data_IF_359742395743
#
_entry.id   IF_359742395743
#
_cell.length_a   1.000
_cell.length_b   1.000
_cell.length_c   1.000
_cell.angle_alpha   90.00
_cell.angle_beta   90.00
_cell.angle_gamma   90.00
#
_symmetry.space_group_name_H-M   'P 1'
#
loop_
_entity.id
_entity.type
_entity.pdbx_description
1 polymer ?
#
# COMPACT_ATOMS: atom_id res chain seq x y z
N UNK A 1 -8.53 25.58 -12.67
CA UNK A 1 -7.64 24.57 -12.54
C UNK A 1 -7.87 23.78 -12.44
N UNK A 2 -7.93 22.84 -13.10
CA UNK A 2 -8.21 20.73 -13.11
C UNK A 2 -6.81 20.30 -12.27
N UNK A 3 -7.01 19.26 -11.62
CA UNK A 3 -6.26 18.53 -10.49
C UNK A 3 -5.44 18.24 -11.51
N UNK A 4 -5.32 17.65 -13.11
CA UNK A 4 -4.91 17.00 -13.73
C UNK A 4 -3.84 18.03 -14.16
N UNK A 5 -3.73 18.91 -14.26
CA UNK A 5 -3.17 19.68 -14.79
C UNK A 5 -2.26 20.55 -14.11
N UNK A 6 -2.55 21.00 -12.93
CA UNK A 6 -2.03 21.94 -11.94
C UNK A 6 -0.63 21.42 -11.57
N UNK A 7 0.05 19.94 -11.81
CA UNK A 7 1.12 19.70 -11.82
C UNK A 7 1.96 20.28 -12.73
N UNK A 8 1.53 20.10 -13.59
CA UNK A 8 2.43 20.53 -15.15
C UNK A 8 2.34 22.37 -15.42
N UNK A 9 1.49 22.84 -14.98
CA UNK A 9 1.42 24.17 -14.16
C UNK A 9 2.21 24.79 -13.72
N UNK A 10 2.10 24.00 -12.40
CA UNK A 10 3.31 24.63 -11.87
C UNK A 10 5.09 24.77 -11.63
N UNK A 11 5.22 23.64 -12.73
CA UNK A 11 6.34 22.93 -13.12
C UNK A 11 6.66 24.01 -14.15
N UNK A 12 5.50 24.48 -15.08
CA UNK A 12 6.36 24.96 -16.39
C UNK A 12 6.43 26.15 -15.72
N UNK A 13 5.65 26.68 -14.60
CA UNK A 13 5.25 28.16 -14.22
C UNK A 13 6.95 28.39 -13.69
N UNK A 14 7.44 27.94 -12.82
CA UNK A 14 8.63 27.57 -12.55
C UNK A 14 9.60 27.66 -13.37
N UNK A 15 9.87 26.68 -14.64
CA UNK A 15 10.83 26.80 -15.23
C UNK A 15 10.68 27.95 -16.28
N UNK A 16 9.62 28.54 -16.48
CA UNK A 16 9.66 30.33 -17.26
C UNK A 16 9.92 31.10 -16.10
N UNK A 17 10.44 30.94 -14.77
CA UNK A 17 10.78 32.09 -14.04
C UNK A 17 9.49 32.95 -14.07
N UNK A 18 8.22 32.65 -14.14
CA UNK A 18 6.90 33.39 -14.21
C UNK A 18 6.60 34.10 -12.87
N UNK A 19 7.88 34.30 -12.25
CA UNK A 19 7.89 34.96 -10.62
C UNK A 19 7.82 36.39 -10.91
N UNK A 20 6.94 37.06 -10.13
CA UNK A 20 6.81 38.58 -9.18
C UNK A 20 6.87 40.06 -10.24
N UNK A 21 6.84 39.58 -11.78
CA UNK A 21 6.64 40.44 -12.90
C UNK A 21 4.66 41.06 -12.79
N UNK A 22 3.64 40.41 -12.70
CA UNK A 22 2.41 40.53 -12.59
C UNK A 22 1.80 40.30 -11.58
N UNK A 23 0.84 40.81 -11.81
CA UNK A 23 -0.41 40.33 -10.52
C UNK A 23 -0.79 39.30 -11.03
N UNK A 24 -0.94 38.23 -9.74
CA UNK A 24 -1.18 37.04 -9.97
C UNK A 24 -0.72 36.16 -11.12
N UNK A 25 0.81 35.73 -10.75
CA UNK A 25 1.61 35.30 -11.45
C UNK A 25 1.09 33.97 -11.46
N UNK A 26 1.71 32.84 -12.51
CA UNK A 26 1.03 31.93 -12.36
C UNK A 26 1.62 30.75 -11.43
N UNK A 27 2.91 30.97 -10.34
CA UNK A 27 3.43 30.33 -9.46
C UNK A 27 2.27 30.56 -8.46
N UNK A 28 2.12 31.58 -8.19
CA UNK A 28 1.60 32.12 -7.14
C UNK A 28 -0.14 31.49 -7.51
N UNK A 29 -0.82 31.53 -8.40
CA UNK A 29 -2.01 31.03 -8.53
C UNK A 29 -1.92 29.15 -8.31
N UNK A 30 -0.89 29.12 -8.90
CA UNK A 30 -1.03 27.06 -8.60
C UNK A 30 -0.72 26.83 -7.41
N UNK A 31 0.16 27.89 -6.41
CA UNK A 31 0.72 27.70 -5.30
C UNK A 31 -0.55 28.00 -4.28
N UNK A 32 -1.78 28.97 -4.20
CA UNK A 32 -2.67 29.33 -3.74
C UNK A 32 -3.91 27.60 -3.89
N UNK A 33 -4.14 27.69 -5.56
CA UNK A 33 -4.23 26.12 -5.38
C UNK A 33 -4.49 25.30 -4.56
N UNK A 34 -3.09 25.02 -4.05
CA UNK A 34 -2.50 23.99 -3.58
C UNK A 34 -2.50 24.08 -2.31
N UNK A 35 -2.22 25.23 -1.61
CA UNK A 35 -2.97 25.51 -0.19
C UNK A 35 -4.65 25.52 -0.25
N UNK A 36 -5.35 26.00 -1.07
CA UNK A 36 -6.63 25.51 -0.59
C UNK A 36 -7.67 25.00 -1.08
N UNK A 37 -6.99 24.20 -2.09
CA UNK A 37 -8.02 22.96 -3.21
C UNK A 37 -7.12 21.55 -2.21
N UNK A 38 -5.80 21.37 -2.82
CA UNK A 38 -5.44 20.25 -2.75
C UNK A 38 -5.35 19.58 -0.95
N UNK A 39 -4.92 20.11 -0.22
CA UNK A 39 -4.63 20.31 0.97
C UNK A 39 -6.26 19.05 1.70
N UNK A 40 -7.28 19.92 1.19
CA UNK A 40 -8.78 18.73 1.61
C UNK A 40 -9.31 17.58 1.20
N UNK A 41 -7.90 17.01 0.44
CA UNK A 41 -8.73 15.66 -0.25
C UNK A 41 -7.48 14.90 -0.30
N UNK A 42 -7.81 13.41 0.31
CA UNK A 42 -6.63 12.51 -0.27
C UNK A 42 -6.57 12.11 -1.90
N UNK A 43 -7.85 11.75 -2.60
CA UNK A 43 -7.78 11.77 -3.99
C UNK A 43 -7.50 12.61 -4.82
N UNK A 44 -7.73 13.90 -4.73
CA UNK A 44 -7.21 15.24 -5.08
C UNK A 44 -5.36 15.06 -4.90
N UNK A 45 -4.98 14.75 -3.89
CA UNK A 45 -3.44 14.68 -3.80
C UNK A 45 -2.97 13.43 -4.32
N UNK A 46 -3.52 12.70 -4.56
CA UNK A 46 -3.00 11.05 -5.35
C UNK A 46 -2.99 11.83 -6.83
N UNK A 47 -4.26 12.37 -7.39
CA UNK A 47 -3.99 12.23 -8.73
C UNK A 47 -3.23 13.45 -9.54
N UNK A 48 -2.80 14.60 -8.86
CA UNK A 48 -1.76 15.26 -8.56
C UNK A 48 -0.10 14.90 -8.31
N UNK A 49 -0.24 13.85 -7.33
CA UNK A 49 1.30 13.12 -6.92
C UNK A 49 1.62 12.23 -7.71
N UNK A 50 0.45 11.90 -9.10
CA UNK A 50 0.52 10.80 -9.91
C UNK A 50 0.94 11.54 -11.39
N UNK A 51 -0.01 12.45 -11.65
CA UNK A 51 0.70 13.69 -12.25
C UNK A 51 1.90 14.13 -12.52
N UNK A 52 2.83 14.24 -11.50
CA UNK A 52 3.85 14.45 -11.17
C UNK A 52 5.04 13.75 -11.21
N UNK A 53 4.59 12.47 -11.73
CA UNK A 53 5.79 11.50 -11.42
C UNK A 53 6.25 11.58 -12.48
N UNK A 54 5.71 12.25 -14.05
CA UNK A 54 6.73 12.37 -14.98
C UNK A 54 7.08 13.69 -15.40
N UNK A 55 7.25 14.55 -14.45
CA UNK A 55 7.61 15.53 -13.93
C UNK A 55 9.02 16.13 -13.05
N UNK A 56 9.75 15.08 -12.96
CA UNK A 56 11.12 14.92 -12.10
C UNK A 56 11.79 15.21 -13.05
N UNK A 57 12.96 16.17 -12.97
CA UNK A 57 12.99 16.72 -11.46
C UNK A 57 12.40 17.72 -11.26
N UNK A 58 11.75 18.31 -11.91
CA UNK A 58 11.22 20.07 -11.81
C UNK A 58 10.34 19.92 -10.59
N UNK A 59 9.70 19.24 -10.61
CA UNK A 59 8.23 18.36 -9.73
C UNK A 59 8.70 18.56 -8.12
N UNK A 60 10.27 17.78 -7.84
CA UNK A 60 10.64 17.35 -6.57
C UNK A 60 11.47 19.20 -6.40
N UNK A 61 12.15 20.11 -7.38
CA UNK A 61 12.43 21.28 -6.63
C UNK A 61 11.17 21.88 -6.32
N UNK A 62 10.41 22.08 -6.40
CA UNK A 62 8.59 22.97 -6.38
C UNK A 62 8.43 22.83 -5.09
N UNK A 63 9.09 21.39 -4.53
CA UNK A 63 8.01 20.53 -3.61
C UNK A 63 6.91 20.02 -3.68
N UNK A 64 6.31 20.00 -4.89
CA UNK A 64 4.83 19.67 -5.14
C UNK A 64 4.76 18.06 -4.52
N UNK A 65 5.64 17.28 -5.02
CA UNK A 65 5.69 15.87 -4.28
C UNK A 65 5.45 15.74 -2.98
N UNK A 66 6.64 16.24 -2.54
CA UNK A 66 6.68 16.37 -0.88
C UNK A 66 5.22 16.81 -0.39
N UNK A 67 4.04 17.85 -0.99
CA UNK A 67 3.19 18.44 -0.29
C UNK A 67 2.35 17.43 -0.27
N UNK A 68 2.15 16.98 -1.41
CA UNK A 68 0.75 15.85 -1.64
C UNK A 68 1.53 14.79 -0.90
N UNK A 69 2.34 14.12 -0.38
CA UNK A 69 2.69 13.10 0.38
C UNK A 69 2.68 13.28 1.72
N UNK A 70 2.55 14.68 2.07
CA UNK A 70 2.72 15.07 3.12
C UNK A 70 0.97 15.36 3.55
N UNK A 71 -0.23 15.72 2.65
CA UNK A 71 -1.27 16.18 2.66
C UNK A 71 -2.10 14.74 2.48
N UNK A 72 -1.76 13.46 2.13
CA UNK A 72 -1.80 12.00 1.94
C UNK A 72 -1.88 12.12 3.86
N UNK A 73 -0.65 11.89 4.41
CA UNK A 73 -0.69 11.22 5.10
C UNK A 73 -0.91 11.90 6.12
N UNK A 74 -0.78 13.40 6.10
CA UNK A 74 -2.06 14.51 7.35
C UNK A 74 -3.38 13.78 7.29
N UNK A 75 -4.13 13.23 6.17
CA UNK A 75 -5.73 13.24 6.17
C UNK A 75 -5.87 12.28 6.71
N UNK A 76 -4.85 10.99 6.20
CA UNK A 76 -5.12 9.34 6.72
C UNK A 76 -4.93 9.43 7.80
N UNK A 77 -3.81 9.92 8.63
CA UNK A 77 -3.85 9.85 9.84
C UNK A 77 -4.73 10.40 10.84
N UNK A 78 -5.38 11.50 10.30
CA UNK A 78 -6.47 12.23 11.55
C UNK A 78 -7.36 11.33 11.10
N UNK A 79 -8.03 10.79 10.19
CA UNK A 79 -9.22 10.00 10.28
C UNK A 79 -8.92 8.71 11.13
N UNK A 80 -8.24 8.19 10.86
CA UNK A 80 -7.81 6.56 11.40
C UNK A 80 -7.43 7.05 13.44
N UNK A 81 -6.78 8.65 13.32
CA UNK A 81 -7.33 8.75 14.85
C UNK A 81 -9.05 8.91 15.95
N UNK A 82 -10.04 9.61 14.70
CA UNK A 82 -11.20 9.88 15.00
C UNK A 82 -11.80 8.65 15.14
N UNK A 83 -11.47 7.80 14.27
CA UNK A 83 -12.27 6.36 14.21
C UNK A 83 -11.83 5.28 15.24
N UNK A 84 -10.11 5.56 15.59
CA UNK A 84 -9.99 4.60 16.81
C UNK A 84 -10.50 5.39 18.35
N UNK A 85 -10.77 6.36 18.28
CA UNK A 85 -11.21 7.07 19.25
C UNK A 85 -12.40 6.77 19.75
N UNK A 86 -13.70 6.50 18.54
CA UNK A 86 -15.07 6.32 18.81
C UNK A 86 -15.15 4.60 18.92
N UNK A 87 -14.19 3.74 18.59
CA UNK A 87 -14.39 2.43 18.50
C UNK A 87 -13.69 1.97 20.17
N UNK A 88 -12.93 3.05 20.88
CA UNK A 88 -12.58 2.74 22.29
C UNK A 88 -13.97 3.14 23.43
N UNK A 89 -14.64 3.68 22.76
CA UNK A 89 -15.98 4.43 23.66
C UNK A 89 -16.94 3.12 23.69
N UNK A 90 -17.43 2.73 22.91
CA UNK A 90 -18.00 1.62 22.32
C UNK A 90 -17.43 0.32 22.78
N UNK A 91 -16.38 0.25 23.52
CA UNK A 91 -16.05 -1.17 23.87
C UNK A 91 -15.92 -1.95 25.04
N UNK A 92 -17.39 -1.69 26.15
CA UNK A 92 -17.39 -2.62 26.97
C UNK A 92 -18.85 -3.06 26.91
N UNK A 93 -18.63 -4.59 26.36
CA UNK A 93 -19.37 -5.83 25.80
C UNK A 93 -19.01 -6.74 24.94
N UNK A 94 -18.46 -8.20 25.34
CA UNK A 94 -18.93 -9.35 24.77
C UNK A 94 -19.13 -9.65 23.50
N UNK A 95 -17.23 -10.83 23.38
CA UNK A 95 -17.91 -11.92 23.06
C UNK A 95 -18.00 -12.06 21.61
N UNK A 96 -16.75 -12.89 20.53
CA UNK A 96 -16.65 -13.95 19.33
C UNK A 96 -17.54 -13.63 18.32
N UNK A 97 -16.41 -13.88 16.98
CA UNK A 97 -16.78 -14.48 15.79
C UNK A 97 -17.28 -13.75 15.03
N UNK A 98 -16.81 -12.43 14.21
CA UNK A 98 -16.62 -12.43 12.99
C UNK A 98 -15.54 -11.77 11.79
N UNK A 99 -14.02 -12.26 12.62
CA UNK A 99 -13.27 -11.33 12.41
C UNK A 99 -13.15 -11.26 10.68
N UNK A 100 -13.92 -12.01 9.46
CA UNK A 100 -13.57 -11.70 8.05
C UNK A 100 -14.62 -11.32 7.45
N UNK A 101 -15.76 -11.36 8.02
CA UNK A 101 -16.68 -10.48 6.99
C UNK A 101 -17.06 -9.16 7.17
N UNK A 102 -16.65 -8.57 7.75
CA UNK A 102 -16.50 -6.93 8.11
C UNK A 102 -15.28 -6.03 7.51
N UNK A 103 -14.58 -6.54 6.26
CA UNK A 103 -13.54 -5.74 5.66
C UNK A 103 -14.49 -4.86 4.69
N UNK A 104 -15.46 -4.72 4.45
CA UNK A 104 -15.80 -3.82 4.01
C UNK A 104 -16.03 -2.26 4.15
N UNK A 105 -15.61 -2.33 5.43
CA UNK A 105 -15.60 -0.47 5.46
C UNK A 105 -14.22 -0.23 6.19
N UNK A 106 -13.06 -0.85 6.27
CA UNK A 106 -11.90 -0.71 6.64
C UNK A 106 -11.17 -0.49 5.90
N UNK A 107 -11.02 -0.73 4.23
CA UNK A 107 -10.43 -0.33 3.15
C UNK A 107 -10.81 1.05 2.92
N UNK A 108 -10.44 2.07 3.67
CA UNK A 108 -11.01 3.46 3.46
C UNK A 108 -10.65 3.88 1.81
N UNK A 109 -11.90 4.40 1.37
CA UNK A 109 -11.93 4.83 -0.13
C UNK A 109 -10.65 5.22 -0.97
N UNK A 110 -10.12 5.80 0.41
CA UNK A 110 -8.72 6.78 -0.64
C UNK A 110 -7.42 5.76 -0.65
N UNK A 111 -7.93 4.45 -0.22
CA UNK A 111 -6.51 2.83 -0.13
C UNK A 111 -6.62 2.88 -1.52
N UNK A 112 -7.94 2.74 -2.35
CA UNK A 112 -8.07 2.43 -4.06
C UNK A 112 -7.06 3.01 -4.46
N UNK A 113 -7.57 4.20 -4.44
CA UNK A 113 -6.90 5.52 -5.64
C UNK A 113 -5.31 5.70 -5.21
N UNK A 114 -4.53 5.09 -3.65
CA UNK A 114 -3.26 4.94 -3.76
C UNK A 114 -2.08 3.99 -4.47
N UNK A 115 -3.22 2.84 -5.18
CA UNK A 115 -2.75 1.90 -6.19
C UNK A 115 -2.66 2.24 -7.03
N UNK A 116 -2.84 3.89 -7.68
CA UNK A 116 -2.18 4.06 -8.92
C UNK A 116 -1.06 4.16 -9.15
N UNK A 117 -0.44 4.55 -8.02
CA UNK A 117 0.96 5.38 -7.68
C UNK A 117 1.99 4.59 -8.13
N UNK A 118 3.01 4.85 -8.53
CA UNK A 118 4.18 3.67 -8.81
C UNK A 118 4.78 3.69 -7.25
N UNK A 119 5.34 2.38 -7.51
CA UNK A 119 5.80 1.39 -6.16
C UNK A 119 6.74 2.82 -5.48
N UNK A 120 7.49 3.46 -5.65
CA UNK A 120 8.53 4.63 -4.90
C UNK A 120 7.47 5.61 -4.28
N UNK A 121 6.83 6.45 -5.09
CA UNK A 121 5.58 7.15 -4.43
C UNK A 121 4.86 6.28 -3.00
N UNK A 122 4.45 5.39 -3.71
CA UNK A 122 3.29 4.60 -2.53
C UNK A 122 4.09 4.15 -1.63
N UNK A 123 5.55 3.61 -1.58
CA UNK A 123 6.35 3.45 -0.37
C UNK A 123 6.76 5.05 0.81
N UNK A 124 6.75 6.10 -0.28
CA UNK A 124 7.42 7.19 0.26
C UNK A 124 5.97 7.61 0.83
N UNK A 125 4.59 7.63 0.65
CA UNK A 125 3.69 8.31 1.08
C UNK A 125 3.18 7.00 2.82
N UNK A 126 3.07 5.55 2.63
CA UNK A 126 3.40 4.71 3.39
C UNK A 126 4.58 5.19 4.76
N UNK A 127 5.74 5.45 4.39
CA UNK A 127 6.39 6.08 5.81
C UNK A 127 6.12 7.42 6.13
N UNK A 128 5.67 8.60 4.99
CA UNK A 128 5.36 9.74 6.08
C UNK A 128 3.90 9.42 6.93
N UNK A 129 2.78 8.39 6.24
CA UNK A 129 2.15 7.90 7.68
C UNK A 129 2.46 7.77 8.51
N UNK A 130 3.60 6.45 8.41
CA UNK A 130 4.12 5.63 9.75
C UNK A 130 4.74 7.08 10.74
N UNK A 131 5.43 8.35 10.04
CA UNK A 131 6.09 9.20 10.84
C UNK A 131 5.18 9.81 10.90
N UNK A 132 4.07 10.38 10.87
CA UNK A 132 2.62 10.69 11.85
C UNK A 132 2.36 10.10 12.77
N UNK A 133 2.51 8.93 13.03
CA UNK A 133 1.74 7.77 13.60
C UNK A 133 0.57 6.96 13.47
N UNK A 134 0.83 6.85 11.74
CA UNK A 134 -0.38 5.73 11.32
C UNK A 134 -0.13 4.48 11.84
N UNK A 135 -0.40 3.62 12.57
CA UNK A 135 -0.37 2.06 12.96
C UNK A 135 0.34 1.15 11.74
N UNK A 136 1.14 0.69 12.35
CA UNK A 136 1.84 -0.72 11.36
C UNK A 136 1.18 -1.30 10.89
N UNK A 137 0.20 -2.25 11.95
CA UNK A 137 -0.76 -3.26 11.43
C UNK A 137 -2.07 -3.12 10.97
N UNK A 138 -2.42 -1.47 10.63
CA UNK A 138 -3.31 -0.73 10.09
C UNK A 138 -3.14 -0.70 8.29
N UNK A 139 -1.69 -1.04 7.94
CA UNK A 139 -0.85 -0.93 6.79
C UNK A 139 -1.76 -2.35 5.31
N UNK A 140 -1.58 -3.38 6.56
CA UNK A 140 -2.16 -4.69 6.29
C UNK A 140 -2.65 -4.85 5.02
N UNK A 141 -4.26 -4.13 5.08
CA UNK A 141 -5.26 -4.29 4.21
C UNK A 141 -4.56 -3.13 2.97
N UNK A 142 -4.37 -2.32 3.28
CA UNK A 142 -3.85 -1.53 2.02
C UNK A 142 -2.28 -2.16 0.97
N UNK A 143 -1.78 -2.39 1.88
CA UNK A 143 -0.56 -3.43 1.43
C UNK A 143 -1.31 -4.61 0.40
N UNK A 144 -1.81 -5.26 1.18
CA UNK A 144 -3.07 -6.17 0.46
C UNK A 144 -3.81 -6.11 -0.71
N UNK A 145 -4.03 -4.75 -1.11
CA UNK A 145 -4.53 -4.65 -2.00
C UNK A 145 -3.86 -3.78 -2.84
N UNK A 146 -2.59 -3.07 -3.03
CA UNK A 146 -1.83 -2.79 -3.68
C UNK A 146 -0.94 -4.29 -4.32
N UNK A 147 -0.69 -4.85 -3.52
CA UNK A 147 -0.17 -5.72 -3.79
C UNK A 147 -0.73 -6.62 -5.12
N UNK A 148 -2.28 -7.02 -4.87
CA UNK A 148 -3.94 -7.51 -5.36
C UNK A 148 -3.39 -6.91 -6.80
N UNK A 149 -3.27 -5.32 -6.74
CA UNK A 149 -3.31 -4.91 -8.76
C UNK A 149 -1.92 -5.02 -9.18
N UNK A 150 -1.17 -4.41 -8.53
CA UNK A 150 0.09 -4.45 -9.02
C UNK A 150 0.67 -5.76 -9.62
N UNK A 151 0.58 -7.21 -8.97
CA UNK A 151 1.05 -7.99 -9.00
C UNK A 151 -0.23 -9.51 -9.67
N UNK A 152 -1.43 -8.97 -10.28
CA UNK A 152 -2.51 -9.35 -10.87
C UNK A 152 -2.02 -10.06 -12.08
N UNK A 153 -1.17 -9.90 -12.56
CA UNK A 153 -0.78 -10.51 -14.03
C UNK A 153 0.07 -11.93 -13.65
N UNK A 154 0.71 -12.02 -11.99
CA UNK A 154 1.32 -13.65 -12.09
C UNK A 154 0.34 -14.22 -12.43
N UNK A 155 -0.18 -14.87 -12.89
CA UNK A 155 -0.96 -16.18 -13.41
C UNK A 155 -0.17 -17.57 -12.49
N UNK A 156 0.08 -17.56 -11.56
CA UNK A 156 0.52 -18.52 -10.41
C UNK A 156 -0.16 -19.94 -10.77
N UNK A 157 -1.04 -20.00 -11.48
CA UNK A 157 -2.11 -20.92 -10.95
C UNK A 157 -2.72 -21.38 -12.64
N UNK A 158 -2.79 -20.68 -13.52
CA UNK A 158 -3.08 -20.91 -14.96
C UNK A 158 -2.34 -21.78 -15.78
N UNK A 159 -3.21 -22.48 -16.35
CA UNK A 159 -2.57 -23.34 -17.68
C UNK A 159 -1.91 -22.55 -18.73
N UNK A 160 -0.93 -22.09 -18.72
CA UNK A 160 -0.28 -20.61 -19.54
C UNK A 160 0.59 -20.22 -19.00
N UNK A 161 2.03 -20.33 -18.94
CA UNK A 161 3.18 -19.36 -18.69
C UNK A 161 2.99 -18.04 -19.75
N UNK A 162 2.58 -16.92 -20.00
CA UNK A 162 2.47 -16.12 -20.31
C UNK A 162 3.58 -15.28 -20.51
N UNK A 163 5.03 -15.44 -21.14
CA UNK A 163 6.05 -15.04 -21.08
C UNK A 163 5.75 -13.51 -20.82
N UNK A 164 6.52 -13.02 -19.55
CA UNK A 164 5.96 -11.84 -18.71
C UNK A 164 7.76 -11.49 -19.53
N UNK A 165 7.21 -9.84 -20.19
CA UNK A 165 8.67 -9.10 -20.35
C UNK A 165 9.47 -9.29 -18.97
N UNK A 166 10.97 -9.07 -19.75
CA UNK A 166 11.94 -9.02 -18.34
C UNK A 166 12.08 -7.67 -17.65
N UNK A 167 11.45 -6.44 -18.27
CA UNK A 167 11.59 -5.12 -17.71
C UNK A 167 10.49 -5.14 -16.85
N UNK A 168 9.06 -5.80 -17.45
CA UNK A 168 7.87 -5.98 -16.51
C UNK A 168 8.10 -6.58 -15.15
N UNK A 169 8.93 -8.39 -15.77
CA UNK A 169 9.59 -8.97 -14.57
C UNK A 169 10.14 -7.97 -13.28
N UNK A 170 11.23 -7.46 -13.76
CA UNK A 170 12.04 -6.55 -13.44
C UNK A 170 11.44 -5.57 -11.92
N UNK A 171 10.68 -4.92 -13.03
CA UNK A 171 9.23 -3.49 -12.10
C UNK A 171 8.51 -4.81 -11.01
N UNK A 172 7.85 -5.92 -11.24
CA UNK A 172 7.16 -6.33 -10.14
C UNK A 172 8.08 -7.09 -9.05
N UNK A 173 9.47 -7.58 -9.22
CA UNK A 173 10.54 -7.94 -8.53
C UNK A 173 10.37 -6.72 -7.30
N UNK A 174 10.64 -5.81 -7.69
CA UNK A 174 10.92 -4.43 -7.06
C UNK A 174 10.08 -4.11 -5.92
N UNK A 175 8.28 -3.96 -7.42
CA UNK A 175 7.03 -3.64 -6.39
C UNK A 175 7.48 -5.18 -4.80
N UNK A 176 6.96 -5.82 -5.65
CA UNK A 176 7.08 -7.30 -4.18
C UNK A 176 8.20 -6.95 -3.30
N UNK A 177 9.29 -6.89 -3.32
CA UNK A 177 10.17 -6.57 -2.48
C UNK A 177 10.28 -5.72 -1.56
N UNK A 178 9.84 -4.32 -1.81
CA UNK A 178 9.50 -3.39 -1.41
C UNK A 178 8.19 -3.36 -0.28
N UNK A 179 7.28 -4.29 -0.89
CA UNK A 179 6.06 -4.75 -0.44
C UNK A 179 6.39 -5.37 1.27
N UNK A 180 7.48 -6.43 1.01
CA UNK A 180 7.58 -6.99 1.70
C UNK A 180 8.44 -6.41 3.18
N UNK A 181 8.98 -5.19 2.59
CA UNK A 181 9.77 -4.40 3.55
C UNK A 181 8.95 -3.92 4.36
N UNK A 182 7.66 -3.16 3.97
CA UNK A 182 6.48 -2.41 4.60
C UNK A 182 5.74 -3.35 5.40
N UNK A 183 5.95 -5.13 4.88
CA UNK A 183 4.95 -5.87 6.09
C UNK A 183 4.87 -5.13 7.54
N UNK A 184 3.88 -5.44 8.34
CA UNK A 184 3.84 -5.00 10.06
C UNK A 184 4.91 -6.29 10.44
N UNK A 185 5.58 -6.33 11.45
CA UNK A 185 6.00 -6.55 12.21
C UNK A 185 5.44 -7.62 13.49
N UNK A 186 4.32 -7.04 13.29
CA UNK A 186 3.40 -7.61 14.63
C UNK A 186 2.72 -9.04 13.91
N UNK A 187 2.49 -9.87 14.82
CA UNK A 187 1.85 -11.75 14.90
C UNK A 187 0.34 -11.24 14.43
N UNK A 188 -0.08 -12.04 13.38
CA UNK A 188 -1.41 -11.81 13.07
C UNK A 188 -2.31 -10.82 12.03
N UNK A 189 -1.28 -9.65 12.14
CA UNK A 189 -1.49 -8.56 11.16
C UNK A 189 -1.87 -8.77 9.64
N UNK A 190 -0.93 -10.35 9.39
CA UNK A 190 -1.92 -10.50 7.57
C UNK A 190 -2.22 -11.85 7.93
N UNK A 191 -2.96 -12.66 6.84
CA UNK A 191 -3.48 -13.95 7.31
C UNK A 191 -2.15 -14.84 6.30
N UNK A 192 -2.06 -15.70 6.99
CA UNK A 192 -1.07 -16.79 6.06
C UNK A 192 -1.64 -16.92 4.89
N UNK A 193 -2.94 -16.83 4.31
CA UNK A 193 -3.21 -16.91 2.49
C UNK A 193 -2.40 -15.89 1.88
N UNK A 194 -2.51 -14.35 2.37
CA UNK A 194 -1.79 -13.37 1.83
C UNK A 194 -0.24 -13.32 1.32
N UNK A 195 0.52 -13.92 3.16
CA UNK A 195 1.62 -14.41 2.94
C UNK A 195 2.46 -15.85 1.84
N UNK A 196 1.55 -16.80 1.98
CA UNK A 196 1.92 -17.65 1.27
C UNK A 196 1.48 -16.88 -0.46
N UNK A 197 0.86 -16.04 -0.66
CA UNK A 197 0.80 -15.57 -2.09
C UNK A 197 1.93 -14.66 -2.53
N UNK A 198 2.35 -14.18 -1.45
CA UNK A 198 3.44 -12.90 -1.89
C UNK A 198 4.29 -14.17 -1.85
N UNK A 199 4.69 -15.18 -0.98
CA UNK A 199 5.59 -16.25 -1.08
C UNK A 199 6.08 -16.62 -2.49
N UNK A 200 4.75 -17.46 -2.92
CA UNK A 200 4.62 -17.66 -4.30
C UNK A 200 5.06 -16.94 -5.86
N UNK A 201 4.81 -15.55 -5.42
CA UNK A 201 4.99 -14.60 -6.27
C UNK A 201 6.88 -14.30 -6.10
N UNK A 202 7.22 -14.57 -5.03
CA UNK A 202 8.35 -14.07 -4.66
C UNK A 202 9.55 -15.14 -4.97
N UNK A 203 9.06 -16.62 -5.25
CA UNK A 203 10.03 -18.03 -5.74
C UNK A 203 9.89 -17.27 -7.61
N UNK A 204 8.75 -17.11 -7.95
CA UNK A 204 8.19 -17.39 -9.47
C UNK A 204 9.18 -16.03 -10.18
N UNK A 205 9.13 -14.57 -9.44
CA UNK A 205 9.77 -13.20 -9.78
C UNK A 205 11.51 -13.13 -9.67
N UNK A 206 11.76 -15.11 -8.91
CA UNK A 206 13.51 -15.05 -8.46
C UNK A 206 13.68 -13.59 -7.64
N UNK A 207 13.17 -13.27 -6.65
CA UNK A 207 12.95 -12.37 -5.42
C UNK A 207 14.59 -12.51 -4.49
N UNK A 208 15.16 -11.66 -4.18
CA UNK A 208 16.10 -12.05 -3.33
C UNK A 208 16.25 -13.29 -1.90
N UNK A 209 17.28 -13.68 -1.09
CA UNK A 209 17.03 -15.17 -0.73
C UNK A 209 15.99 -13.67 0.44
N UNK A 210 16.77 -12.90 0.69
CA UNK A 210 16.35 -12.03 2.22
C UNK A 210 14.84 -11.85 2.29
N UNK A 211 14.58 -11.81 1.09
CA UNK A 211 12.93 -11.48 0.70
C UNK A 211 12.00 -13.01 1.00
N UNK A 212 12.48 -13.93 0.01
CA UNK A 212 11.53 -15.27 0.60
C UNK A 212 11.93 -15.68 2.14
N UNK A 213 13.38 -15.78 2.76
CA UNK A 213 13.34 -16.16 3.83
C UNK A 213 12.45 -15.03 5.10
N UNK A 214 12.44 -13.83 4.78
CA UNK A 214 11.25 -13.10 6.01
C UNK A 214 10.27 -13.54 5.74
N UNK A 215 9.04 -13.96 4.20
CA UNK A 215 8.02 -14.15 4.34
C UNK A 215 8.31 -15.72 4.98
N UNK A 216 8.60 -16.77 4.76
CA UNK A 216 9.03 -18.20 5.69
C UNK A 216 9.08 -17.89 6.76
N UNK A 217 9.28 -16.88 7.18
CA UNK A 217 10.12 -16.35 8.87
C UNK A 217 8.45 -16.35 9.36
N UNK A 218 7.79 -15.01 8.88
CA UNK A 218 6.67 -15.03 9.19
C UNK A 218 5.55 -15.66 8.94
N UNK A 219 5.44 -16.60 8.33
CA UNK A 219 4.51 -17.64 8.26
C UNK A 219 4.37 -19.02 9.37
N UNK A 220 5.89 -19.53 9.49
CA UNK A 220 6.51 -19.68 10.54
C UNK A 220 6.01 -19.88 12.01
N UNK A 221 6.33 -18.31 12.02
CA UNK A 221 5.63 -17.79 13.62
C UNK A 221 4.11 -17.50 13.60
N UNK A 222 3.10 -17.79 12.89
CA UNK A 222 1.65 -17.97 12.78
C UNK A 222 1.71 -19.62 13.09
N UNK A 223 2.31 -20.48 12.75
CA UNK A 223 2.29 -21.60 12.52
C UNK A 223 2.91 -22.07 14.35
N UNK A 224 3.60 -21.96 14.53
CA UNK A 224 4.63 -22.17 15.83
C UNK A 224 3.30 -22.02 16.90
N UNK A 225 2.74 -21.35 16.51
CA UNK A 225 1.58 -21.14 17.99
C UNK A 225 0.19 -21.87 18.21
N UNK A 226 0.10 -22.96 16.49
CA UNK A 226 -1.00 -23.85 16.61
C UNK A 226 -0.13 -24.98 17.00
N UNK A 227 0.85 -25.17 17.71
CA UNK A 227 1.57 -26.08 17.84
C UNK A 227 1.79 -26.82 19.59
N UNK A 228 1.24 -26.76 20.55
CA UNK A 228 1.26 -26.73 21.75
C UNK A 228 0.07 -27.37 22.29
N UNK A 229 -1.19 -26.64 22.10
CA UNK A 229 -2.20 -27.27 22.30
C UNK A 229 -3.08 -28.54 21.75
N UNK A 230 -2.91 -28.04 20.41
CA UNK A 230 -2.73 -29.37 19.48
C UNK A 230 -1.81 -30.03 18.47
N UNK A 231 -0.75 -30.00 19.65
CA UNK A 231 -0.11 -31.27 18.74
C UNK A 231 0.09 -32.31 19.50
N UNK A 232 -1.06 -32.57 20.25
CA UNK A 232 -1.01 -34.00 20.34
C UNK A 232 -0.70 -35.23 19.39
N UNK A 233 0.36 -35.52 18.57
CA UNK A 233 0.88 -36.37 17.73
C UNK A 233 -0.33 -37.71 17.72
N UNK A 234 -1.11 -38.29 16.51
CA UNK A 234 -1.06 -39.53 16.49
C UNK A 234 -0.29 -39.90 15.52
N UNK A 235 0.61 -40.41 15.14
CA UNK A 235 1.84 -41.22 14.03
C UNK A 235 0.81 -41.32 12.39
N UNK A 236 1.91 -40.85 11.44
CA UNK A 236 1.66 -41.49 10.57
C UNK A 236 0.41 -41.07 9.93
N UNK A 237 0.16 -40.63 9.04
CA UNK A 237 -1.44 -40.39 7.99
C UNK A 237 -1.46 -38.71 7.62
N UNK A 238 -1.27 -38.01 8.26
CA UNK A 238 -1.72 -36.53 7.91
C UNK A 238 -1.33 -35.59 6.91
N UNK A 239 0.11 -34.98 6.64
CA UNK A 239 0.59 -34.49 6.03
C UNK A 239 0.15 -34.04 4.87
N UNK A 240 -1.05 -34.64 4.33
CA UNK A 240 -1.62 -35.28 2.81
C UNK A 240 -3.00 -34.02 2.81
N UNK A 241 -3.20 -33.64 3.99
CA UNK A 241 -4.31 -32.24 4.13
C UNK A 241 -4.15 -31.27 4.43
N UNK A 242 -2.98 -30.57 4.77
CA UNK A 242 -2.64 -29.02 4.61
C UNK A 242 -2.88 -28.76 3.08
N UNK A 243 -2.38 -29.00 2.42
CA UNK A 243 -2.41 -28.66 0.94
C UNK A 243 -3.34 -29.13 -0.23
N UNK A 244 -4.42 -29.16 0.16
CA UNK A 244 -5.61 -29.31 -0.75
C UNK A 244 -6.09 -28.17 -0.71
N UNK A 245 -6.17 -27.19 -2.08
CA UNK A 245 -6.88 -25.88 -2.22
C UNK A 245 -8.30 -26.26 -2.43
N UNK A 246 -8.95 -24.63 -2.06
CA UNK A 246 -10.14 -24.61 -2.34
C UNK A 246 -10.97 -25.32 -3.07
N UNK A 247 -12.14 -26.24 -3.10
CA UNK A 247 -12.84 -26.64 -4.41
C UNK A 247 -14.02 -26.74 -3.75
N UNK A 248 -15.36 -26.07 -4.22
CA UNK A 248 -16.67 -26.17 -3.74
C UNK A 248 -17.25 -26.13 -2.61
N UNK A 249 -18.04 -25.22 -2.34
CA UNK A 249 -19.72 -25.09 -2.48
C UNK A 249 -19.88 -23.58 -2.11
#
# INVERSE_FOLDING_TARGET
MSTENIAFLRCVAEYLEMTDYAVANLVGRTEAYFSEVAIKSIAVAVTILHSSENLIPIAEKVKLMSRCIDTIAYIACKDNQFSTSVRAEAGINGLTSSMFSNLKPIVDWWSEDLTVLRIDFFQRVLIAMMGRGFKQYALGPILMLYAQKSLRCLEIFGKGRKKIEPKQEHEKRVVLETIVGLLPREKNALSVSFLSMLLQAAIYLQTTIACRLDLEKRMALQLGQAVLDDLLIPSQGTLYLMLKPCSVL
#
